data_IF_697522489200
#
_entry.id   IF_697522489200
#
_cell.length_a   1.000
_cell.length_b   1.000
_cell.length_c   1.000
_cell.angle_alpha   90.00
_cell.angle_beta   90.00
_cell.angle_gamma   90.00
#
_symmetry.space_group_name_H-M   'P 1'
#
loop_
_entity.id
_entity.type
_entity.pdbx_description
1 polymer ?
#
# COMPACT_ATOMS: atom_id res chain seq x y z
N UNK A 1 12.42 14.07 5.09
CA UNK A 1 11.65 14.28 4.18
C UNK A 1 11.64 13.15 2.98
N UNK A 2 12.88 12.81 2.61
CA UNK A 2 13.26 11.60 1.93
C UNK A 2 12.13 10.48 2.16
N UNK A 3 12.59 9.86 3.36
CA UNK A 3 12.01 8.36 3.44
C UNK A 3 10.25 8.90 3.68
N UNK A 4 9.86 9.64 4.15
CA UNK A 4 8.14 10.08 4.72
C UNK A 4 7.62 9.98 3.57
N UNK A 5 7.96 10.16 1.87
CA UNK A 5 7.26 9.63 1.13
C UNK A 5 7.06 8.67 0.38
N UNK A 6 8.18 7.65 0.93
CA UNK A 6 8.17 6.11 0.85
C UNK A 6 7.33 5.53 1.56
N UNK A 7 7.55 5.39 2.89
CA UNK A 7 6.42 5.21 4.03
C UNK A 7 4.90 5.70 3.70
N UNK A 8 4.85 6.52 3.84
CA UNK A 8 3.38 7.35 2.78
C UNK A 8 2.88 6.40 1.94
N UNK A 9 3.14 6.29 0.70
CA UNK A 9 3.29 5.55 0.26
C UNK A 9 2.70 4.00 0.14
N UNK A 10 3.34 3.46 0.93
CA UNK A 10 2.64 1.89 1.81
C UNK A 10 1.38 2.19 2.70
N UNK A 11 1.23 3.42 2.93
CA UNK A 11 0.42 3.59 4.25
C UNK A 11 -0.93 3.98 3.54
N UNK A 12 -0.54 4.12 2.34
CA UNK A 12 -1.92 4.34 1.11
C UNK A 12 -2.61 3.13 0.81
N UNK A 13 -2.01 2.20 0.50
CA UNK A 13 -2.32 0.80 0.56
C UNK A 13 -2.89 0.25 1.82
N UNK A 14 -2.25 0.61 2.48
CA UNK A 14 -2.64 -0.34 3.90
C UNK A 14 -3.70 0.77 4.90
N UNK A 15 -4.55 2.06 4.31
CA UNK A 15 -5.52 2.77 5.30
C UNK A 15 -5.04 3.26 6.61
N UNK A 16 -4.23 3.04 7.17
CA UNK A 16 -4.38 3.13 8.60
C UNK A 16 -3.01 3.56 8.89
N UNK A 17 -2.68 5.32 9.52
CA UNK A 17 -1.77 5.84 10.71
C UNK A 17 -2.19 5.91 11.71
N UNK A 18 -1.83 4.24 11.59
CA UNK A 18 -2.43 3.84 13.51
C UNK A 18 -1.45 4.07 14.45
N UNK A 19 -1.39 4.06 15.91
CA UNK A 19 -0.25 3.60 16.46
C UNK A 19 0.36 2.71 16.62
N UNK A 20 0.24 1.62 16.04
CA UNK A 20 1.46 0.89 15.80
C UNK A 20 2.37 0.95 14.65
N UNK A 21 1.48 1.64 13.85
CA UNK A 21 2.34 2.11 12.73
C UNK A 21 3.23 3.27 12.78
N UNK A 22 2.55 4.02 13.57
CA UNK A 22 3.68 5.64 14.00
C UNK A 22 5.07 4.94 15.36
N UNK A 23 4.35 3.76 15.97
CA UNK A 23 5.69 3.62 17.17
C UNK A 23 6.97 2.67 15.93
N UNK A 24 6.37 1.83 14.67
CA UNK A 24 7.24 1.34 13.86
C UNK A 24 8.08 2.53 13.46
N UNK A 25 7.60 3.70 12.50
CA UNK A 25 8.12 5.21 12.13
C UNK A 25 8.68 5.97 12.64
N UNK A 26 8.08 5.62 14.02
CA UNK A 26 9.31 6.69 15.03
C UNK A 26 10.27 6.18 15.18
N UNK A 27 10.92 4.66 15.96
CA UNK A 27 12.00 3.92 15.87
C UNK A 27 12.75 4.31 14.96
N UNK A 28 12.10 3.89 13.57
CA UNK A 28 13.45 4.48 12.21
C UNK A 28 14.13 5.99 12.00
N UNK A 29 12.96 6.72 12.94
CA UNK A 29 13.21 8.05 12.88
C UNK A 29 14.67 8.22 13.74
N UNK A 30 13.86 7.32 15.16
CA UNK A 30 15.18 7.42 15.98
C UNK A 30 16.64 7.09 15.81
N UNK A 31 16.68 5.51 14.85
CA UNK A 31 17.79 4.97 14.30
C UNK A 31 18.63 6.06 13.35
N UNK A 32 17.68 6.91 12.90
CA UNK A 32 18.55 7.45 11.87
C UNK A 32 18.95 8.58 12.49
N UNK A 33 18.22 9.55 13.39
CA UNK A 33 18.55 10.83 13.50
C UNK A 33 19.20 10.79 15.00
N UNK A 34 19.33 9.91 15.86
CA UNK A 34 19.47 10.19 17.02
C UNK A 34 18.94 10.61 18.62
N UNK A 35 19.69 11.55 19.04
CA UNK A 35 19.06 12.68 19.78
C UNK A 35 17.89 13.61 19.49
N UNK A 36 18.37 13.66 18.36
CA UNK A 36 17.09 14.88 17.42
C UNK A 36 15.46 14.52 17.36
N UNK A 37 15.53 12.77 17.71
CA UNK A 37 14.49 11.91 16.91
C UNK A 37 13.06 13.02 17.82
N UNK A 38 13.36 13.33 18.47
CA UNK A 38 11.78 13.94 19.69
C UNK A 38 10.87 15.06 18.68
N UNK A 39 11.95 15.64 18.13
CA UNK A 39 11.68 16.74 17.56
C UNK A 39 11.02 16.54 16.07
N UNK A 40 12.15 16.03 15.37
CA UNK A 40 11.70 15.60 13.93
C UNK A 40 10.60 14.10 13.65
N UNK A 41 10.28 13.76 14.94
CA UNK A 41 9.06 12.83 14.91
C UNK A 41 7.78 13.52 15.03
N UNK A 42 7.50 14.69 15.68
CA UNK A 42 6.72 15.60 14.83
C UNK A 42 6.60 15.96 13.74
N UNK A 43 7.40 16.49 13.61
CA UNK A 43 7.80 16.85 11.65
C UNK A 43 7.46 16.02 10.89
N UNK A 44 7.35 14.54 11.30
CA UNK A 44 7.54 13.54 10.37
C UNK A 44 5.98 13.39 10.39
N UNK A 45 5.30 13.10 11.48
CA UNK A 45 3.98 12.72 11.76
C UNK A 45 2.98 13.99 10.58
N UNK A 46 3.58 15.37 11.02
CA UNK A 46 2.89 16.52 10.05
C UNK A 46 2.53 16.47 8.68
N UNK A 47 4.13 15.58 8.24
CA UNK A 47 4.44 15.48 6.56
C UNK A 47 3.74 14.44 6.42
N UNK A 48 3.37 13.30 6.74
CA UNK A 48 2.66 12.11 6.41
C UNK A 48 0.77 12.26 6.50
N UNK A 49 0.57 13.75 7.43
CA UNK A 49 -0.76 13.77 7.32
C UNK A 49 -0.97 14.74 6.26
N UNK A 50 -0.18 15.58 5.89
CA UNK A 50 -0.36 16.14 4.62
C UNK A 50 -0.26 15.01 3.17
N UNK A 51 0.41 14.12 3.11
CA UNK A 51 1.49 13.86 2.28
C UNK A 51 0.02 12.39 2.19
N UNK A 52 -0.96 12.07 2.92
CA UNK A 52 -1.88 11.21 2.95
C UNK A 52 -3.07 11.95 2.14
N UNK A 53 -2.75 13.40 2.02
CA UNK A 53 -3.83 13.93 1.82
C UNK A 53 -3.89 14.08 -0.01
N UNK A 54 -2.39 14.16 0.04
CA UNK A 54 -2.20 14.24 -1.83
C UNK A 54 -2.74 13.06 -2.64
N UNK A 55 -3.15 12.85 -4.00
CA UNK A 55 -3.67 12.13 -4.81
C UNK A 55 -2.39 11.27 -5.05
N UNK A 56 -1.83 12.01 -5.67
CA UNK A 56 -0.71 10.91 -6.26
C UNK A 56 1.19 11.40 -5.82
N UNK A 57 1.93 10.17 -5.03
CA UNK A 57 2.92 10.70 -4.83
C UNK A 57 3.73 9.52 -5.47
N UNK A 58 4.65 10.53 -6.08
CA UNK A 58 5.36 9.61 -7.39
C UNK A 58 6.42 8.71 -6.94
N UNK A 59 6.46 6.87 -6.82
CA UNK A 59 7.35 6.30 -5.84
C UNK A 59 8.93 6.35 -6.63
N UNK A 60 8.49 6.84 -8.50
CA UNK A 60 10.19 6.75 -8.83
C UNK A 60 11.06 7.95 -8.87
N UNK A 61 10.15 9.25 -8.35
CA UNK A 61 10.76 10.46 -7.95
C UNK A 61 11.80 9.79 -6.18
N UNK A 62 10.65 9.75 -5.29
CA UNK A 62 10.86 9.41 -3.90
C UNK A 62 12.19 7.86 -3.98
N UNK A 63 11.98 7.12 -4.80
CA UNK A 63 13.18 6.09 -4.66
C UNK A 63 14.24 6.42 -5.35
N UNK A 64 14.85 7.56 -6.15
CA UNK A 64 15.50 8.30 -6.47
C UNK A 64 16.21 8.94 -5.68
N UNK A 65 15.19 9.76 -4.95
CA UNK A 65 15.65 10.43 -3.64
C UNK A 65 16.19 10.05 -2.49
N UNK A 66 15.98 8.95 -2.07
CA UNK A 66 16.02 7.96 -1.40
C UNK A 66 17.46 7.15 -1.83
N UNK A 67 18.08 6.91 -2.55
CA UNK A 67 19.40 6.35 -3.07
C UNK A 67 20.02 7.89 -2.75
N UNK A 68 20.16 8.95 -3.72
CA UNK A 68 20.71 9.67 -3.50
C UNK A 68 21.08 10.52 -2.19
N UNK A 69 20.11 10.82 -1.26
CA UNK A 69 20.29 11.29 -0.28
C UNK A 69 20.40 10.29 1.28
N UNK A 70 20.20 9.15 1.31
CA UNK A 70 20.15 8.12 2.51
C UNK A 70 21.20 7.37 1.96
N UNK A 71 21.97 6.94 3.26
CA UNK A 71 23.43 5.98 3.32
C UNK A 71 22.61 4.59 2.68
N UNK A 72 23.87 3.53 2.33
CA UNK A 72 23.43 2.10 2.19
C UNK A 72 22.74 1.85 3.18
N UNK A 73 23.15 1.73 4.79
CA UNK A 73 22.57 0.95 5.87
C UNK A 73 21.03 1.87 6.05
N UNK A 74 21.09 2.95 6.07
CA UNK A 74 20.08 3.28 6.23
C UNK A 74 18.38 3.46 5.06
N UNK A 75 19.04 3.09 3.95
CA UNK A 75 18.19 2.32 2.71
C UNK A 75 17.59 0.94 2.99
N UNK A 76 18.31 0.69 4.00
CA UNK A 76 17.71 -0.81 4.23
C UNK A 76 17.11 -0.98 5.20
N UNK A 77 17.33 -0.46 6.22
CA UNK A 77 16.47 -0.03 7.39
C UNK A 77 15.05 0.16 7.02
N UNK A 78 15.13 1.52 5.85
CA UNK A 78 13.75 2.12 5.32
C UNK A 78 13.01 0.92 4.79
N UNK A 79 13.54 -0.02 4.10
CA UNK A 79 13.23 -1.26 2.89
C UNK A 79 12.39 -2.08 4.16
N UNK A 80 13.01 -2.19 5.27
CA UNK A 80 12.59 -3.18 6.69
C UNK A 80 11.39 -2.26 7.00
N UNK A 81 11.66 -1.16 7.45
CA UNK A 81 10.22 -0.56 7.56
C UNK A 81 9.32 -0.25 6.71
N UNK A 82 9.48 -0.46 5.58
CA UNK A 82 8.06 -0.57 4.56
C UNK A 82 7.54 -1.73 4.80
N UNK A 83 8.15 -2.88 4.73
CA UNK A 83 7.79 -4.20 5.13
C UNK A 83 6.94 -4.80 6.43
N UNK A 84 7.54 -4.20 7.37
CA UNK A 84 7.11 -3.99 8.58
C UNK A 84 5.51 -3.03 8.72
N UNK A 85 5.61 -2.62 8.33
CA UNK A 85 4.33 -1.46 7.64
C UNK A 85 3.32 -2.29 7.18
N UNK A 86 3.72 -2.88 6.21
CA UNK A 86 3.01 -3.59 4.80
C UNK A 86 2.15 -4.82 6.07
N UNK A 87 2.94 -5.77 7.09
CA UNK A 87 2.16 -6.69 7.64
C UNK A 87 1.23 -6.05 8.07
N UNK A 88 1.34 -5.13 9.14
CA UNK A 88 0.53 -4.65 10.11
C UNK A 88 -1.08 -4.82 9.83
N UNK A 89 -1.70 -4.87 8.61
CA UNK A 89 -2.80 -5.56 8.23
C UNK A 89 -3.13 -7.01 7.76
N UNK A 90 -2.58 -8.11 8.23
CA UNK A 90 -3.03 -9.30 7.84
C UNK A 90 -2.37 -10.27 6.94
N UNK A 91 -0.75 -9.08 6.30
CA UNK A 91 -0.08 -9.89 5.46
C UNK A 91 0.13 -8.64 3.83
N UNK A 92 0.85 -8.94 3.23
CA UNK A 92 1.33 -8.09 2.31
C UNK A 92 0.74 -8.73 0.99
N UNK A 93 -0.39 -7.77 0.46
CA UNK A 93 -1.10 -7.65 -0.85
C UNK A 93 -0.07 -7.83 -1.72
N UNK A 94 -0.77 -8.33 -2.56
CA UNK A 94 0.02 -7.91 -4.50
C UNK A 94 0.51 -7.09 -4.68
N UNK A 95 -0.45 -5.83 -4.92
CA UNK A 95 -0.05 -4.28 -5.20
C UNK A 95 0.50 -4.00 -4.07
N UNK A 96 0.70 -3.89 -2.79
CA UNK A 96 1.72 -3.75 -1.63
C UNK A 96 2.94 -4.27 -2.26
N UNK A 97 3.23 -5.43 -3.09
CA UNK A 97 4.28 -6.44 -2.78
C UNK A 97 4.91 -5.98 -4.18
N UNK A 98 4.35 -5.05 -5.55
CA UNK A 98 4.60 -4.71 -6.57
C UNK A 98 5.52 -3.42 -6.42
N UNK A 99 4.97 -2.23 -5.32
CA UNK A 99 5.18 -1.09 -5.03
C UNK A 99 6.47 -1.26 -3.80
N UNK A 100 6.38 -2.20 -2.94
CA UNK A 100 8.00 -2.74 -2.28
C UNK A 100 9.34 -2.92 -3.42
N UNK A 101 8.62 -3.77 -4.50
CA UNK A 101 9.69 -4.50 -5.51
C UNK A 101 10.11 -2.94 -6.28
N UNK A 102 9.63 -2.25 -6.56
CA UNK A 102 9.69 -1.20 -7.44
C UNK A 102 11.01 -0.01 -6.52
N UNK A 103 10.51 -0.15 -5.70
CA UNK A 103 11.61 0.83 -4.16
C UNK A 103 12.96 0.24 -3.68
N UNK A 104 12.88 -1.40 -3.79
CA UNK A 104 13.87 -2.20 -3.55
C UNK A 104 14.82 -2.15 -4.85
N UNK A 105 14.19 -2.32 -5.95
CA UNK A 105 15.42 -2.31 -7.03
C UNK A 105 15.75 -0.94 -7.17
N UNK A 106 15.20 -0.04 -7.25
CA UNK A 106 16.17 1.28 -7.09
C UNK A 106 16.95 2.09 -5.92
N UNK A 107 16.88 1.64 -4.58
CA UNK A 107 17.00 1.42 -3.61
C UNK A 107 18.53 0.77 -2.66
N UNK A 108 18.25 -0.71 -2.96
CA UNK A 108 19.37 -1.54 -2.31
C UNK A 108 19.85 -2.42 -3.53
N UNK A 109 20.88 -3.27 -3.22
CA UNK A 109 21.52 -4.05 -3.99
C UNK A 109 20.70 -5.22 -4.10
N UNK A 110 20.95 -6.49 -5.09
CA UNK A 110 19.94 -7.25 -5.65
C UNK A 110 20.18 -8.60 -4.30
N UNK A 111 21.53 -8.42 -3.50
CA UNK A 111 21.54 -9.98 -2.43
C UNK A 111 20.54 -9.14 -1.14
N UNK A 112 20.49 -8.32 -0.92
CA UNK A 112 19.49 -7.52 0.09
C UNK A 112 17.74 -7.59 -0.27
N UNK A 113 18.12 -7.43 -1.64
CA UNK A 113 16.14 -7.51 -2.45
C UNK A 113 16.01 -9.10 -2.37
N UNK A 114 16.88 -9.93 -2.63
CA UNK A 114 16.59 -11.35 -2.37
C UNK A 114 16.15 -12.11 -1.09
N UNK A 115 17.20 -11.52 0.09
CA UNK A 115 16.73 -11.52 1.29
C UNK A 115 15.84 -11.08 1.86
N UNK A 116 15.34 -9.81 1.27
CA UNK A 116 13.89 -9.04 2.27
C UNK A 116 12.75 -9.96 1.44
N UNK A 117 12.86 -10.24 -0.20
CA UNK A 117 11.48 -11.42 -0.58
C UNK A 117 11.29 -12.54 0.31
N UNK A 118 12.76 -13.28 0.29
CA UNK A 118 12.67 -14.77 1.54
C UNK A 118 11.97 -14.66 2.53
N UNK A 119 12.40 -13.67 3.49
CA UNK A 119 12.31 -13.33 4.51
C UNK A 119 10.91 -12.97 4.96
N UNK A 120 10.13 -12.09 3.97
CA UNK A 120 8.78 -11.94 4.20
C UNK A 120 7.79 -12.66 3.40
N UNK A 121 8.20 -13.72 2.61
CA UNK A 121 7.54 -14.66 1.57
C UNK A 121 6.48 -15.47 2.58
N UNK A 122 6.37 -15.42 3.75
CA UNK A 122 5.61 -16.01 4.94
C UNK A 122 4.08 -15.28 4.85
N UNK A 123 4.60 -13.91 4.57
CA UNK A 123 3.46 -12.82 4.97
C UNK A 123 2.75 -12.20 3.03
N UNK A 124 2.96 -12.88 2.73
CA UNK A 124 2.82 -12.52 0.83
C UNK A 124 1.15 -13.48 0.99
N UNK A 125 0.54 -12.51 0.95
CA UNK A 125 -1.02 -12.93 0.41
C UNK A 125 -1.11 -13.82 -0.87
N UNK A 126 -0.57 -14.99 -1.18
CA UNK A 126 -1.52 -15.55 -2.25
C UNK A 126 -3.19 -15.23 -2.53
N UNK A 127 -2.97 -14.78 -3.60
CA UNK A 127 -4.96 -15.23 -4.11
C UNK A 127 -4.50 -16.10 -4.33
N UNK A 128 -4.79 -17.03 -3.50
CA UNK A 128 -5.78 -18.21 -3.81
C UNK A 128 -7.16 -18.11 -4.68
N UNK A 129 -7.06 -18.64 -6.17
CA UNK A 129 -7.70 -18.11 -7.04
C UNK A 129 -8.87 -17.88 -6.74
N UNK A 130 -9.62 -16.46 -5.78
CA UNK A 130 -10.87 -16.51 -5.95
C UNK A 130 -11.17 -16.20 -7.31
N UNK A 131 -12.33 -17.12 -7.39
CA UNK A 131 -12.74 -17.24 -9.47
C UNK A 131 -13.28 -16.09 -9.69
N UNK A 132 -12.93 -15.01 -9.12
CA UNK A 132 -13.50 -13.58 -9.14
C UNK A 132 -12.77 -13.06 -10.84
N UNK A 133 -10.88 -13.45 -10.67
CA UNK A 133 -10.37 -12.88 -11.67
C UNK A 133 -9.45 -13.77 -12.42
N UNK A 134 -9.56 -13.39 -14.08
CA UNK A 134 -8.55 -14.40 -15.35
C UNK A 134 -7.47 -14.36 -15.32
N UNK A 135 -6.79 -15.38 -15.49
CA UNK A 135 -4.81 -15.43 -15.47
C UNK A 135 -5.04 -14.51 -16.77
N UNK A 136 -5.57 -14.76 -17.20
CA UNK A 136 -5.54 -13.51 -19.07
C UNK A 136 -5.73 -12.04 -18.12
N UNK A 137 -4.81 -11.42 -19.00
CA UNK A 137 -5.00 -10.02 -18.69
C UNK A 137 -5.69 -8.58 -19.10
N UNK A 138 -6.57 -9.31 -20.63
CA UNK A 138 -7.76 -9.02 -20.99
C UNK A 138 -8.93 -9.26 -20.37
N UNK A 139 -9.02 -10.47 -19.90
CA UNK A 139 -10.16 -10.97 -18.99
C UNK A 139 -10.17 -10.11 -17.99
N UNK A 140 -9.06 -10.18 -17.34
CA UNK A 140 -9.23 -9.97 -15.59
C UNK A 140 -9.39 -8.35 -15.85
N UNK A 141 -9.49 -7.36 -16.67
CA UNK A 141 -9.72 -6.25 -16.99
C UNK A 141 -11.56 -6.23 -16.93
N UNK A 142 -12.07 -6.98 -17.82
CA UNK A 142 -13.51 -7.33 -18.11
C UNK A 142 -14.01 -7.87 -16.37
N UNK A 143 -13.15 -8.76 -15.64
CA UNK A 143 -13.67 -9.13 -14.75
C UNK A 143 -13.41 -8.00 -13.60
N UNK A 144 -12.74 -7.41 -13.59
CA UNK A 144 -12.99 -5.84 -12.52
C UNK A 144 -13.99 -4.64 -12.92
N UNK A 145 -14.07 -4.14 -14.45
CA UNK A 145 -15.07 -3.63 -14.56
C UNK A 145 -16.18 -4.45 -13.82
N UNK A 146 -16.36 -5.65 -14.13
CA UNK A 146 -17.67 -6.59 -13.55
C UNK A 146 -17.99 -6.72 -12.12
N UNK A 147 -16.62 -6.46 -10.63
CA UNK A 147 -16.48 -6.40 -9.82
C UNK A 147 -17.11 -4.83 -9.33
N UNK A 148 -17.06 -4.20 -10.27
CA UNK A 148 -17.50 -2.76 -9.79
C UNK A 148 -19.02 -2.38 -9.90
N UNK A 149 -19.33 -3.75 -11.07
CA UNK A 149 -21.04 -3.23 -11.79
C UNK A 149 -20.70 -2.76 -12.51
N UNK A 150 -19.79 -2.56 -13.74
CA UNK A 150 -19.65 -1.64 -14.79
C UNK A 150 -19.70 -2.34 -16.08
N UNK A 151 -19.73 -2.01 -17.03
CA UNK A 151 -19.19 -2.21 -18.60
C UNK A 151 -17.73 -2.22 -18.90
N UNK A 152 -16.87 -2.66 -19.53
CA UNK A 152 -15.81 -2.71 -20.33
C UNK A 152 -15.74 -1.01 -20.75
N UNK A 153 -14.58 -0.48 -20.70
CA UNK A 153 -14.24 0.67 -21.18
C UNK A 153 -15.72 1.68 -20.64
N UNK A 154 -15.85 1.44 -19.67
CA UNK A 154 -16.83 2.91 -18.50
C UNK A 154 -15.73 4.11 -18.36
N UNK A 155 -16.46 5.36 -18.57
CA UNK A 155 -15.59 6.77 -18.60
C UNK A 155 -14.96 6.32 -17.20
N UNK A 156 -13.87 7.14 -16.72
CA UNK A 156 -13.00 7.06 -15.59
C UNK A 156 -13.75 7.73 -14.63
N UNK A 157 -14.72 8.62 -14.70
CA UNK A 157 -15.12 9.62 -13.60
C UNK A 157 -16.15 8.68 -13.13
N UNK A 158 -16.90 7.86 -13.57
CA UNK A 158 -17.82 6.59 -13.51
C UNK A 158 -17.30 5.84 -12.46
N UNK A 159 -15.90 5.06 -12.97
CA UNK A 159 -15.56 4.18 -12.30
C UNK A 159 -15.29 5.04 -11.04
N UNK A 160 -14.59 5.85 -10.88
CA UNK A 160 -14.25 6.43 -9.38
C UNK A 160 -15.44 6.60 -9.11
N UNK A 161 -16.51 7.12 -9.29
CA UNK A 161 -17.53 7.82 -8.60
C UNK A 161 -18.17 6.28 -7.62
N UNK A 162 -18.26 4.55 -8.60
CA UNK A 162 -18.81 3.69 -8.66
C UNK A 162 -17.98 3.07 -6.89
N UNK A 163 -16.64 3.09 -7.58
CA UNK A 163 -15.68 2.47 -6.41
C UNK A 163 -16.02 2.96 -5.10
N UNK A 164 -16.06 5.24 -4.92
CA UNK A 164 -16.01 5.16 -3.75
C UNK A 164 -17.54 4.75 -3.21
N UNK A 165 -18.85 4.91 -4.21
CA UNK A 165 -20.06 4.33 -3.20
C UNK A 165 -20.01 3.40 -3.07
N UNK A 166 -19.54 2.33 -3.85
CA UNK A 166 -19.00 0.54 -3.25
C UNK A 166 -18.17 0.15 -1.98
N UNK A 167 -16.97 1.33 -1.55
CA UNK A 167 -16.14 0.94 -0.40
C UNK A 167 -16.81 1.88 0.33
N UNK A 168 -18.06 2.99 0.22
CA UNK A 168 -18.69 3.48 1.29
C UNK A 168 -19.51 2.16 1.68
N UNK A 169 -20.49 1.37 0.90
CA UNK A 169 -21.84 0.98 1.29
C UNK A 169 -20.78 -0.34 1.99
N UNK A 170 -19.47 -1.01 1.81
CA UNK A 170 -18.95 -2.27 2.16
C UNK A 170 -17.90 -1.74 3.55
N UNK A 171 -17.66 -0.69 3.93
CA UNK A 171 -16.74 -0.19 5.19
C UNK A 171 -16.87 -0.86 5.96
N UNK A 172 -15.57 -1.91 6.27
CA UNK A 172 -15.89 -2.20 7.98
C UNK A 172 -16.25 -1.91 9.33
N UNK A 173 -16.24 -0.55 9.49
CA UNK A 173 -16.21 -0.15 10.23
C UNK A 173 -17.86 0.23 10.49
N UNK A 174 -18.74 0.48 9.30
CA UNK A 174 -20.33 -0.04 9.50
C UNK A 174 -20.70 -1.28 10.27
N UNK A 175 -19.59 -2.23 10.84
CA UNK A 175 -20.16 -3.53 11.47
C UNK A 175 -19.58 -3.66 12.37
N UNK A 176 -18.78 -3.20 13.04
CA UNK A 176 -17.75 -3.25 14.35
C UNK A 176 -18.77 -3.62 15.48
N UNK A 177 -20.12 -3.57 15.01
CA UNK A 177 -21.13 -3.15 16.61
C UNK A 177 -21.33 -4.72 16.53
N UNK A 178 -21.31 -5.61 16.88
CA UNK A 178 -22.16 -7.67 16.74
C UNK A 178 -22.00 -8.56 16.18
N UNK A 179 -21.45 -8.31 14.57
CA UNK A 179 -21.70 -9.50 13.59
C UNK A 179 -20.49 -9.42 12.82
N UNK A 180 -19.55 -10.61 13.33
CA UNK A 180 -18.65 -10.99 12.81
C UNK A 180 -18.40 -11.76 11.63
N UNK A 181 -19.39 -12.12 11.27
CA UNK A 181 -19.69 -12.35 9.83
C UNK A 181 -19.51 -11.27 8.64
N UNK A 182 -20.81 -10.24 9.17
CA UNK A 182 -20.58 -9.45 7.96
C UNK A 182 -19.71 -8.82 8.29
N UNK A 183 -18.82 -8.28 9.24
CA UNK A 183 -17.44 -8.03 9.12
C UNK A 183 -16.54 -8.83 8.37
N UNK A 184 -16.34 -9.97 8.62
CA UNK A 184 -15.34 -10.71 7.37
C UNK A 184 -16.08 -10.61 6.12
N UNK A 185 -17.62 -10.20 5.51
CA UNK A 185 -17.87 -10.03 4.09
C UNK A 185 -17.46 -8.97 3.97
N UNK A 186 -17.32 -7.83 4.75
CA UNK A 186 -16.92 -6.71 4.78
C UNK A 186 -16.18 -5.99 3.82
N UNK A 187 -15.16 -6.38 4.83
CA UNK A 187 -13.48 -6.59 4.40
C UNK A 187 -13.37 -7.19 3.03
N UNK A 188 -13.75 -8.61 3.25
CA UNK A 188 -13.54 -8.81 2.01
C UNK A 188 -14.30 -8.36 0.66
N UNK A 189 -15.44 -8.20 0.76
CA UNK A 189 -15.56 -7.09 -0.49
C UNK A 189 -15.06 -5.95 -0.47
N UNK A 190 -14.56 -5.04 0.25
CA UNK A 190 -13.76 -3.70 0.24
C UNK A 190 -12.21 -4.45 -0.40
N UNK A 191 -11.70 -5.58 0.25
CA UNK A 191 -10.68 -5.92 -0.63
C UNK A 191 -10.77 -6.00 -2.62
N UNK A 192 -12.10 -7.06 -3.21
CA UNK A 192 -12.10 -7.04 -4.00
C UNK A 192 -12.42 -6.19 -4.84
N UNK A 193 -12.84 -4.90 -4.27
CA UNK A 193 -13.48 -3.66 -5.12
C UNK A 193 -12.38 -2.50 -5.30
N UNK A 194 -11.29 -3.04 -3.93
CA UNK A 194 -10.29 -2.74 -4.17
C UNK A 194 -8.96 -2.93 -5.58
N UNK A 195 -9.08 -4.20 -5.57
CA UNK A 195 -8.73 -4.60 -6.62
C UNK A 195 -9.33 -4.40 -7.79
N UNK A 196 -10.24 -4.66 -7.84
CA UNK A 196 -10.66 -4.29 -9.12
C UNK A 196 -10.88 -2.96 -9.36
N UNK A 197 -10.80 -1.62 -8.94
CA UNK A 197 -10.52 -0.55 -9.14
C UNK A 197 -9.02 -0.42 -9.25
N UNK A 198 -7.49 -0.58 -8.62
CA UNK A 198 -6.29 -0.64 -9.40
C UNK A 198 -6.42 -1.21 -10.69
N UNK A 199 -6.73 -2.52 -11.05
CA UNK A 199 -6.92 -3.16 -12.23
C UNK A 199 -7.22 -1.89 -13.51
N UNK A 200 -8.22 -1.53 -13.12
CA UNK A 200 -8.79 -0.61 -13.93
C UNK A 200 -7.80 0.58 -14.41
N UNK A 201 -7.36 1.38 -13.03
CA UNK A 201 -6.63 2.30 -12.94
C UNK A 201 -5.14 1.99 -13.77
N UNK A 202 -4.58 0.70 -13.65
CA UNK A 202 -2.72 0.27 -14.68
C UNK A 202 -3.63 -0.07 -16.15
N UNK A 203 -4.81 -0.10 -16.00
CA UNK A 203 -4.95 -0.38 -17.68
C UNK A 203 -4.88 1.06 -18.54
N UNK A 204 -5.72 1.93 -17.60
CA UNK A 204 -6.01 3.46 -18.33
C UNK A 204 -4.43 4.37 -17.80
N UNK A 205 -3.53 3.68 -17.73
CA UNK A 205 -1.96 4.60 -17.04
C UNK A 205 -2.06 5.42 -16.10
N UNK A 206 -3.02 5.66 -15.20
CA UNK A 206 -3.74 7.07 -14.35
C UNK A 206 -2.42 6.73 -13.25
#
# INVERSE_FOLDING_TARGET
KVSVGLFTIILKYNCDYNPKVKVLIHNYVKSVCGDNYKYISNVVDEEVMLLLKKRNLNIHKRSFDAREFLEYKDRVALVKLLFDIAIQNEGIYPAELEVLKIIMERTIKQSDYDRFLDEYKKYFIEYKNSSTFSSSPSQRLIDAYAVLGLKPNTAYEEVKRTYRYLMFQNHPEKYKKGDKGRLEEAVAKSKEINIAYEIINDSLNL
#
